data_IF_947822270855
#
_entry.id   IF_947822270855
#
_cell.length_a   1.000
_cell.length_b   1.000
_cell.length_c   1.000
_cell.angle_alpha   90.00
_cell.angle_beta   90.00
_cell.angle_gamma   90.00
#
_symmetry.space_group_name_H-M   'P 1'
#
loop_
_entity.id
_entity.type
_entity.pdbx_description
1 polymer ?
#
# COMPACT_ATOMS: atom_id res chain seq x y z
N UNK A 1 -11.15 12.63 13.69
CA UNK A 1 -11.61 11.16 13.65
C UNK A 1 -9.59 10.46 14.27
N UNK A 2 -9.64 9.53 14.57
CA UNK A 2 -7.91 9.07 15.10
C UNK A 2 -7.37 8.37 14.11
N UNK A 3 -6.46 8.79 13.27
CA UNK A 3 -5.68 8.62 12.33
C UNK A 3 -5.19 6.75 12.38
N UNK A 4 -5.57 6.38 13.48
CA UNK A 4 -4.57 4.55 13.91
C UNK A 4 -6.06 4.09 13.65
N UNK A 5 -7.14 4.71 13.91
CA UNK A 5 -8.79 4.01 14.24
C UNK A 5 -9.13 4.15 12.64
N UNK A 6 -8.93 5.50 11.90
CA UNK A 6 -9.09 5.45 10.55
C UNK A 6 -8.35 4.09 9.79
N UNK A 7 -6.99 4.36 10.10
CA UNK A 7 -6.36 3.59 8.96
C UNK A 7 -6.78 1.84 9.41
N UNK A 8 -6.93 1.11 10.22
CA UNK A 8 -7.46 -0.05 10.84
C UNK A 8 -8.60 0.42 10.66
N UNK A 9 -9.34 0.99 10.25
CA UNK A 9 -11.10 0.43 9.68
C UNK A 9 -10.78 0.75 7.96
N UNK A 10 -10.08 1.46 7.48
CA UNK A 10 -9.95 1.25 5.99
C UNK A 10 -8.43 1.30 5.28
N UNK A 11 -7.61 0.88 6.46
CA UNK A 11 -6.39 0.67 5.15
C UNK A 11 -6.55 -0.61 4.22
N UNK A 12 -7.13 -1.53 4.83
CA UNK A 12 -7.59 -2.84 3.75
C UNK A 12 -8.87 -2.06 2.88
N UNK A 13 -9.85 -1.89 3.78
CA UNK A 13 -11.55 -1.99 2.85
C UNK A 13 -11.27 -0.96 1.89
N UNK A 14 -10.80 -0.07 2.04
CA UNK A 14 -10.48 1.22 1.03
C UNK A 14 -9.03 1.21 0.35
N UNK A 15 -8.10 1.18 0.97
CA UNK A 15 -7.10 1.44 0.23
C UNK A 15 -5.77 0.82 -0.45
N UNK A 16 -6.06 -0.55 0.00
CA UNK A 16 -5.42 -2.02 -0.74
C UNK A 16 -6.17 -2.25 -1.40
N UNK A 17 -7.67 -2.26 -1.15
CA UNK A 17 -8.50 -3.23 -2.18
C UNK A 17 -9.03 -1.93 -3.26
N UNK A 18 -9.07 -0.91 -3.09
CA UNK A 18 -9.02 0.32 -4.29
C UNK A 18 -7.85 0.10 -5.04
N UNK A 19 -6.94 0.24 -4.32
CA UNK A 19 -5.30 0.04 -4.98
C UNK A 19 -5.28 -0.73 -6.06
N UNK A 20 -6.06 -2.22 -6.00
CA UNK A 20 -5.87 -3.45 -6.58
C UNK A 20 -6.73 -3.24 -7.68
N UNK A 21 -7.94 -2.87 -7.54
CA UNK A 21 -9.32 -2.71 -7.91
C UNK A 21 -9.09 -1.65 -9.29
N UNK A 22 -8.08 -1.12 -9.00
CA UNK A 22 -7.58 0.18 -10.38
C UNK A 22 -6.53 0.19 -11.12
N UNK A 23 -6.01 -1.00 -11.14
CA UNK A 23 -4.52 -1.51 -11.32
C UNK A 23 -5.60 -2.25 -12.96
N UNK A 24 -4.66 -1.85 -13.84
CA UNK A 24 -4.53 -2.11 -15.76
C UNK A 24 -3.50 -3.13 -15.78
N UNK A 25 -4.42 -4.83 -15.40
CA UNK A 25 -4.13 -5.89 -15.83
C UNK A 25 -3.61 -6.24 -16.90
N UNK A 26 -4.50 -5.86 -18.19
CA UNK A 26 -4.53 -5.88 -19.65
C UNK A 26 -3.10 -6.23 -20.16
N UNK A 27 -3.05 -7.43 -20.68
CA UNK A 27 -1.50 -8.07 -21.16
C UNK A 27 -0.50 -8.07 -19.90
N UNK A 28 -0.86 -8.30 -18.72
CA UNK A 28 0.13 -9.05 -17.57
C UNK A 28 -0.30 -10.52 -17.98
N UNK A 29 1.08 -10.99 -17.48
CA UNK A 29 1.02 -12.45 -17.54
C UNK A 29 0.73 -12.99 -16.36
N UNK A 30 0.01 -14.51 -16.06
CA UNK A 30 -0.63 -14.88 -15.66
C UNK A 30 -0.03 -15.25 -14.15
N UNK A 31 1.16 -15.74 -14.20
CA UNK A 31 2.50 -15.91 -13.19
C UNK A 31 2.41 -14.83 -12.66
N UNK A 32 2.14 -13.65 -12.96
CA UNK A 32 2.89 -11.98 -12.43
C UNK A 32 1.53 -11.62 -11.75
N UNK A 33 0.33 -11.52 -12.47
CA UNK A 33 -1.08 -11.54 -11.74
C UNK A 33 -1.23 -12.37 -10.79
N UNK A 34 -0.67 -13.69 -10.06
CA UNK A 34 -0.88 -14.37 -8.91
C UNK A 34 0.26 -13.91 -8.21
N UNK A 35 1.20 -13.44 -8.68
CA UNK A 35 2.49 -12.65 -7.32
C UNK A 35 1.88 -11.68 -7.09
N UNK A 36 1.36 -11.10 -7.28
CA UNK A 36 0.61 -9.63 -7.11
C UNK A 36 -0.29 -10.06 -6.06
N UNK A 37 -1.49 -11.14 -6.43
CA UNK A 37 -1.73 -11.71 -5.44
C UNK A 37 -1.75 -12.03 -4.00
N UNK A 38 -0.55 -12.70 -4.00
CA UNK A 38 -0.03 -13.63 -3.16
C UNK A 38 0.36 -12.07 -2.17
N UNK A 39 1.12 -11.14 -2.84
CA UNK A 39 1.65 -9.41 -2.15
C UNK A 39 0.25 -8.78 -1.66
N UNK A 40 -0.64 -8.80 -2.47
CA UNK A 40 -1.72 -8.14 -2.26
C UNK A 40 -2.43 -8.80 -0.79
N UNK A 41 -2.71 -9.67 -0.65
CA UNK A 41 -3.31 -10.92 1.22
C UNK A 41 -2.05 -10.51 1.37
N UNK A 42 -0.80 -10.61 1.41
CA UNK A 42 -0.09 -10.14 2.80
C UNK A 42 0.27 -8.89 3.21
N UNK A 43 -0.01 -7.85 2.60
CA UNK A 43 -0.40 -6.31 2.58
C UNK A 43 -1.60 -6.45 3.44
N UNK A 44 -2.60 -7.06 2.81
CA UNK A 44 -4.12 -6.73 3.82
C UNK A 44 -3.58 -7.35 5.35
N UNK A 45 -2.88 -8.21 5.48
CA UNK A 45 -2.77 -9.23 6.96
C UNK A 45 -2.06 -7.51 7.54
N UNK A 46 -1.31 -6.52 6.95
CA UNK A 46 -0.61 -5.73 7.75
C UNK A 46 -1.69 -4.82 8.64
N UNK A 47 -2.44 -5.14 8.12
CA UNK A 47 -4.00 -3.97 8.71
C UNK A 47 -3.89 -4.60 10.27
N UNK A 48 -3.31 -5.78 10.66
CA UNK A 48 -3.65 -5.95 12.45
C UNK A 48 -2.35 -5.64 12.50
N UNK A 49 -1.14 -4.84 11.79
CA UNK A 49 0.37 -4.38 12.89
C UNK A 49 -0.56 -2.96 12.96
N UNK A 50 -1.37 -2.25 12.22
CA UNK A 50 -1.90 -1.03 12.51
C UNK A 50 -2.83 -0.83 13.79
N UNK A 51 -1.88 -0.72 15.04
CA UNK A 51 -2.34 -0.72 16.87
C UNK A 51 -2.19 0.69 17.31
N UNK A 52 -1.09 1.91 16.92
CA UNK A 52 -0.21 2.69 17.05
C UNK A 52 -0.05 3.38 15.60
N UNK A 53 0.18 4.71 16.48
CA UNK A 53 1.01 5.46 14.88
C UNK A 53 2.27 5.02 14.54
N UNK A 54 3.21 4.57 15.28
CA UNK A 54 4.64 4.37 15.13
C UNK A 54 4.52 2.82 14.74
N UNK A 55 3.29 1.82 14.97
CA UNK A 55 3.60 0.54 14.19
C UNK A 55 2.66 0.75 13.22
N UNK A 56 1.98 2.02 12.50
CA UNK A 56 1.28 2.34 11.55
C UNK A 56 2.59 3.01 10.19
N UNK A 57 3.50 3.81 10.99
CA UNK A 57 4.85 4.35 10.27
C UNK A 57 5.77 2.90 10.23
N UNK A 58 6.01 1.89 10.69
CA UNK A 58 6.66 1.25 10.54
C UNK A 58 6.03 -0.23 9.28
N UNK A 59 4.73 -0.20 9.41
CA UNK A 59 4.01 -0.77 7.88
C UNK A 59 4.30 0.05 6.70
N UNK A 60 4.47 1.39 7.11
CA UNK A 60 4.57 2.24 5.68
C UNK A 60 6.33 2.14 5.33
N UNK A 61 7.01 2.25 6.02
CA UNK A 61 8.52 2.33 5.56
C UNK A 61 9.37 0.90 5.86
N UNK A 62 8.82 0.03 5.91
CA UNK A 62 9.49 -1.16 6.17
C UNK A 62 8.44 -2.41 5.91
N UNK A 63 7.15 -3.22 6.47
CA UNK A 63 6.70 -4.15 6.68
C UNK A 63 6.26 -4.19 5.09
N UNK A 64 5.29 -3.21 4.39
CA UNK A 64 5.07 -2.91 3.31
C UNK A 64 6.06 -2.75 2.05
N UNK A 65 6.81 -2.08 1.76
CA UNK A 65 8.40 -2.27 1.01
C UNK A 65 8.62 -3.67 0.61
N UNK A 66 9.00 -4.39 1.84
CA UNK A 66 9.38 -5.79 2.14
C UNK A 66 8.16 -6.88 1.31
N UNK A 67 7.20 -6.64 1.51
CA UNK A 67 5.89 -7.31 0.79
C UNK A 67 6.34 -7.24 -0.81
N UNK A 68 6.36 -6.23 -1.45
CA UNK A 68 6.28 -5.54 -2.56
C UNK A 68 7.25 -5.93 -3.18
N UNK A 69 8.49 -6.42 -2.64
CA UNK A 69 10.08 -6.63 -2.93
C UNK A 69 9.70 -7.58 -4.49
N UNK A 70 9.11 -8.71 -4.01
CA UNK A 70 9.11 -10.57 -4.85
C UNK A 70 8.27 -9.49 -6.17
N UNK A 71 7.15 -8.57 -6.21
CA UNK A 71 6.66 -7.97 -7.26
C UNK A 71 7.49 -7.12 -8.12
N UNK A 72 8.07 -6.09 -7.33
CA UNK A 72 9.38 -5.42 -7.80
C UNK A 72 9.85 -5.65 -8.63
N UNK A 73 10.57 -6.83 -8.16
CA UNK A 73 11.57 -8.16 -8.90
C UNK A 73 11.07 -8.98 -10.12
N UNK A 74 9.94 -9.31 -9.94
CA UNK A 74 9.16 -9.67 -11.41
C UNK A 74 8.30 -8.47 -12.37
N UNK A 75 7.81 -7.68 -11.43
CA UNK A 75 7.33 -6.18 -12.87
C UNK A 75 7.00 -4.91 -11.88
N UNK A 76 8.31 -4.02 -12.14
CA UNK A 76 8.55 -2.89 -11.56
C UNK A 76 7.54 -1.52 -11.62
N UNK A 77 6.93 -2.02 -13.08
CA UNK A 77 5.79 -0.77 -13.31
C UNK A 77 4.64 -1.48 -12.60
N UNK A 78 4.27 -2.44 -12.45
CA UNK A 78 2.68 -3.08 -12.25
C UNK A 78 3.12 -2.48 -10.06
N UNK A 79 4.16 -3.03 -9.91
CA UNK A 79 4.63 -2.67 -8.81
C UNK A 79 4.55 -1.04 -8.14
N UNK A 80 5.40 -0.44 -9.09
CA UNK A 80 4.46 0.70 -8.92
C UNK A 80 3.30 1.76 -9.22
N UNK A 81 2.71 0.79 -9.97
CA UNK A 81 1.04 1.67 -10.52
C UNK A 81 0.15 1.15 -9.28
N UNK A 82 0.73 -0.04 -8.52
CA UNK A 82 -0.12 -0.64 -7.00
C UNK A 82 0.37 0.83 -5.91
N UNK A 83 1.32 0.62 -5.62
CA UNK A 83 2.08 1.59 -4.44
C UNK A 83 1.22 2.90 -4.56
N UNK A 84 1.73 3.68 -6.24
CA UNK A 84 0.45 5.07 -6.47
C UNK A 84 -0.98 5.28 -6.03
N UNK A 85 -1.56 4.31 -6.61
CA UNK A 85 -2.78 3.75 -6.11
C UNK A 85 -2.78 3.41 -4.75
N UNK A 86 -2.29 2.86 -4.21
CA UNK A 86 -2.15 2.72 -2.28
C UNK A 86 -2.19 3.78 -1.79
N UNK A 87 -1.20 4.85 -2.10
CA UNK A 87 -0.61 5.87 -1.45
C UNK A 87 -1.68 6.98 -1.70
N UNK A 88 -2.42 6.97 -3.10
CA UNK A 88 -3.42 7.53 -3.53
C UNK A 88 -4.53 7.90 -2.53
N UNK A 89 -4.72 6.51 -2.39
CA UNK A 89 -6.23 6.04 -1.62
C UNK A 89 -6.31 6.08 -0.41
N UNK A 90 -5.03 5.88 0.59
CA UNK A 90 -4.96 6.83 1.66
C UNK A 90 -4.83 8.03 1.83
N UNK A 91 -4.38 8.86 0.92
CA UNK A 91 -4.19 10.39 1.29
C UNK A 91 -5.69 10.71 0.71
N UNK A 92 -6.46 10.09 0.02
CA UNK A 92 -8.08 10.52 0.07
C UNK A 92 -8.68 11.01 1.66
N UNK A 93 -8.11 10.28 2.73
CA UNK A 93 -8.47 9.84 3.91
C UNK A 93 -8.36 10.95 4.46
N UNK A 94 -9.01 12.05 5.02
CA UNK A 94 -8.87 13.21 5.35
C UNK A 94 -8.02 13.49 7.31
N UNK A 95 -7.96 12.22 7.47
CA UNK A 95 -7.09 12.19 8.85
C UNK A 95 -5.74 11.23 8.63
N UNK A 96 -5.58 10.93 7.66
CA UNK A 96 -4.36 10.38 7.42
C UNK A 96 -3.58 11.66 6.33
N UNK A 97 -4.34 12.75 5.84
CA UNK A 97 -3.62 13.40 4.93
C UNK A 97 -3.23 14.82 5.53
N UNK A 98 -3.95 15.02 6.77
CA UNK A 98 -3.59 15.84 7.74
C UNK A 98 -2.27 15.44 8.67
N UNK A 99 -2.55 14.35 8.70
CA UNK A 99 -0.93 13.93 9.90
C UNK A 99 -0.01 13.38 9.07
N UNK A 100 1.11 13.47 10.22
CA UNK A 100 2.36 13.21 9.97
C UNK A 100 2.14 11.70 9.25
N UNK A 101 1.69 10.98 8.98
CA UNK A 101 1.95 9.85 8.21
C UNK A 101 1.82 10.39 6.55
N UNK A 102 1.51 11.11 6.40
CA UNK A 102 1.38 11.75 4.91
C UNK A 102 2.82 11.46 4.26
N UNK A 103 3.55 12.62 5.48
CA UNK A 103 5.08 12.41 4.86
C UNK A 103 5.83 10.77 4.33
N UNK A 104 5.24 9.86 5.30
CA UNK A 104 5.75 8.55 5.47
C UNK A 104 5.17 7.85 4.11
N UNK A 105 3.77 8.22 3.80
CA UNK A 105 3.29 7.82 2.44
C UNK A 105 4.08 8.74 1.00
N UNK A 106 3.91 9.88 0.68
CA UNK A 106 5.11 10.06 0.28
C UNK A 106 6.72 9.76 0.24
N UNK A 107 7.23 9.79 0.82
CA UNK A 107 8.66 9.04 0.79
C UNK A 107 8.50 7.63 0.50
N UNK A 108 7.78 7.05 0.72
CA UNK A 108 7.12 5.56 0.54
C UNK A 108 7.04 5.78 -1.51
N UNK A 109 6.16 6.48 -1.80
CA UNK A 109 5.87 6.69 -3.24
C UNK A 109 7.26 7.24 -4.33
N UNK A 110 8.08 7.69 -3.10
CA UNK A 110 9.72 8.41 -3.90
C UNK A 110 10.40 7.54 -4.17
N UNK A 111 10.40 6.54 -2.66
CA UNK A 111 11.11 5.03 -3.06
C UNK A 111 11.13 4.25 -4.03
N UNK A 112 9.34 4.02 -5.03
CA UNK A 112 9.48 3.82 -5.83
C UNK A 112 9.02 4.66 -7.32
N UNK A 113 9.83 6.25 -7.51
CA UNK A 113 9.89 6.45 -8.44
C UNK A 113 11.30 6.00 -9.50
N UNK A 114 12.23 4.85 -9.05
CA UNK A 114 13.27 4.79 -10.06
C UNK A 114 12.43 3.69 -11.22
#
# INVERSE_FOLDING_TARGET
>A
MDVVKTLRYKFVRYCVNKAYVDLNLEGVPAEVVNVLDDVVNQIRDLERHIVSFESAVRVFRADLPEKLKILKERDPALARAFIKNLVKYCLELEEVADSKLKDYLEELLSSFKD
#
